data_IF_976156400536
#
_entry.id   IF_976156400536
#
_cell.length_a   1.000
_cell.length_b   1.000
_cell.length_c   1.000
_cell.angle_alpha   90.00
_cell.angle_beta   90.00
_cell.angle_gamma   90.00
#
_symmetry.space_group_name_H-M   'P 1'
#
loop_
_entity.id
_entity.type
_entity.pdbx_description
1 polymer ?
#
# COMPACT_ATOMS: atom_id res chain seq x y z
N UNK A 1 -64.40 -15.45 -13.82
CA UNK A 1 -63.42 -14.46 -14.84
C UNK A 1 -62.93 -14.15 -13.57
N UNK A 2 -63.06 -13.37 -12.48
CA UNK A 2 -61.96 -12.91 -10.85
C UNK A 2 -61.30 -13.81 -10.32
N UNK A 3 -61.47 -14.95 -10.40
CA UNK A 3 -60.24 -15.73 -9.48
C UNK A 3 -59.17 -16.18 -10.21
N UNK A 4 -59.38 -16.21 -11.88
CA UNK A 4 -58.16 -17.02 -12.46
C UNK A 4 -57.06 -15.73 -12.61
N UNK A 5 -57.71 -14.41 -12.90
CA UNK A 5 -56.44 -13.21 -12.53
C UNK A 5 -56.04 -12.93 -11.51
N UNK A 6 -56.38 -13.12 -10.42
CA UNK A 6 -56.21 -13.67 -8.76
C UNK A 6 -54.98 -13.91 -8.94
N UNK A 7 -55.28 -15.74 -9.69
CA UNK A 7 -53.94 -16.60 -9.41
C UNK A 7 -52.83 -16.45 -10.46
N UNK A 8 -53.42 -15.18 -11.52
CA UNK A 8 -51.82 -14.99 -12.39
C UNK A 8 -51.14 -14.15 -11.93
N UNK A 9 -51.76 -13.03 -11.05
CA UNK A 9 -51.31 -11.76 -10.42
C UNK A 9 -49.91 -12.74 -9.41
N UNK A 10 -51.19 -13.30 -8.63
CA UNK A 10 -50.01 -14.35 -7.37
C UNK A 10 -49.11 -15.20 -7.90
N UNK A 11 -49.63 -15.58 -9.02
CA UNK A 11 -47.69 -16.13 -9.76
C UNK A 11 -47.09 -15.58 -10.54
N UNK A 12 -47.39 -14.20 -10.98
CA UNK A 12 -46.39 -13.26 -11.45
C UNK A 12 -46.08 -12.85 -10.37
N UNK A 13 -46.40 -12.08 -8.80
CA UNK A 13 -45.57 -11.62 -7.57
C UNK A 13 -44.73 -12.60 -7.32
N UNK A 14 -45.05 -14.33 -7.01
CA UNK A 14 -44.03 -15.08 -7.02
C UNK A 14 -42.56 -15.25 -7.58
N UNK A 15 -43.08 -15.40 -9.39
CA UNK A 15 -41.91 -15.25 -9.80
C UNK A 15 -41.08 -14.08 -10.16
N UNK A 16 -41.43 -12.74 -9.83
CA UNK A 16 -40.81 -11.83 -9.44
C UNK A 16 -40.10 -11.86 -8.26
N UNK A 17 -40.53 -12.55 -6.99
CA UNK A 17 -40.19 -12.76 -6.10
C UNK A 17 -38.60 -13.52 -5.93
N UNK A 18 -38.97 -14.35 -6.88
CA UNK A 18 -38.08 -15.69 -6.85
C UNK A 18 -36.91 -15.17 -7.87
N UNK A 19 -36.83 -14.80 -8.77
CA UNK A 19 -36.26 -14.18 -9.74
C UNK A 19 -35.02 -12.80 -8.98
N UNK A 20 -35.71 -11.98 -7.51
CA UNK A 20 -35.18 -10.92 -6.61
C UNK A 20 -34.39 -11.58 -6.10
N UNK A 21 -34.65 -12.92 -5.30
CA UNK A 21 -33.82 -13.48 -4.53
C UNK A 21 -32.48 -14.65 -5.31
N UNK A 22 -33.16 -15.27 -6.31
CA UNK A 22 -31.46 -15.33 -7.60
C UNK A 22 -30.65 -14.28 -7.31
N UNK A 23 -30.63 -13.12 -7.92
CA UNK A 23 -30.19 -11.93 -7.93
C UNK A 23 -29.70 -11.67 -6.88
N UNK A 24 -30.14 -11.30 -5.81
CA UNK A 24 -29.65 -11.53 -4.20
C UNK A 24 -28.51 -12.55 -3.65
N UNK A 25 -28.93 -13.75 -4.35
CA UNK A 25 -28.14 -15.12 -3.71
C UNK A 25 -26.74 -15.07 -4.41
N UNK A 26 -27.10 -14.64 -5.85
CA UNK A 26 -25.89 -14.32 -6.66
C UNK A 26 -24.89 -13.47 -6.50
N UNK A 27 -25.22 -12.00 -6.22
CA UNK A 27 -24.90 -10.70 -5.85
C UNK A 27 -23.95 -10.88 -4.69
N UNK A 28 -24.48 -12.07 -3.62
CA UNK A 28 -23.86 -11.92 -2.23
C UNK A 28 -23.05 -12.90 -2.73
N UNK A 29 -22.95 -13.65 -3.47
CA UNK A 29 -21.59 -15.38 -3.17
C UNK A 29 -20.70 -14.42 -4.14
N UNK A 30 -20.82 -13.57 -5.42
CA UNK A 30 -20.29 -12.54 -5.89
C UNK A 30 -19.38 -11.98 -4.99
N UNK A 31 -20.01 -10.63 -4.41
CA UNK A 31 -19.21 -9.76 -3.53
C UNK A 31 -18.78 -10.80 -2.84
N UNK A 32 -18.72 -12.00 -1.84
CA UNK A 32 -17.72 -12.62 -0.75
C UNK A 32 -16.59 -12.88 -1.64
N UNK A 33 -16.88 -13.61 -3.01
CA UNK A 33 -15.69 -14.10 -3.34
C UNK A 33 -14.33 -12.94 -4.11
N UNK A 34 -14.96 -11.66 -4.19
CA UNK A 34 -14.27 -10.78 -4.49
C UNK A 34 -13.79 -10.22 -3.48
N UNK A 35 -14.55 -9.79 -2.55
CA UNK A 35 -13.84 -10.02 -0.70
C UNK A 35 -12.78 -10.50 -0.65
N UNK A 36 -12.82 -12.12 -0.59
CA UNK A 36 -11.67 -12.73 -0.21
C UNK A 36 -10.17 -12.60 -0.69
N UNK A 37 -10.79 -12.11 -2.68
CA UNK A 37 -9.87 -12.04 -3.55
C UNK A 37 -9.10 -10.93 -3.25
N UNK A 38 -9.60 -9.54 -2.69
CA UNK A 38 -8.96 -8.43 -2.35
C UNK A 38 -8.54 -8.30 -1.04
N UNK A 39 -8.89 -9.26 0.16
CA UNK A 39 -7.73 -9.57 1.22
C UNK A 39 -6.54 -10.17 1.18
N UNK A 40 -6.48 -11.43 0.02
CA UNK A 40 -5.48 -12.29 -0.29
C UNK A 40 -4.31 -11.25 -1.33
N UNK A 41 -4.86 -10.21 -1.97
CA UNK A 41 -3.96 -9.46 -2.53
C UNK A 41 -3.66 -8.21 -1.82
N UNK A 42 -4.30 -7.85 -1.16
CA UNK A 42 -3.82 -6.66 -0.26
C UNK A 42 -2.95 -7.39 0.76
N UNK A 43 -2.97 -8.73 1.48
CA UNK A 43 -2.37 -9.72 2.35
C UNK A 43 -0.52 -9.61 1.57
N UNK A 44 -0.78 -9.63 0.28
CA UNK A 44 0.53 -10.02 -0.54
C UNK A 44 1.27 -8.81 -0.84
N UNK A 45 0.47 -8.09 -0.83
CA UNK A 45 0.63 -6.57 -1.01
C UNK A 45 1.39 -5.74 0.16
N UNK A 46 1.00 -6.11 1.30
CA UNK A 46 1.43 -5.68 2.64
C UNK A 46 2.86 -6.01 2.82
N UNK A 47 2.89 -7.76 2.97
CA UNK A 47 4.07 -7.85 3.34
C UNK A 47 5.05 -7.96 2.37
N UNK A 48 5.13 -7.89 0.81
CA UNK A 48 6.02 -7.26 0.32
C UNK A 48 6.49 -5.71 0.75
N UNK A 49 5.46 -4.74 0.64
CA UNK A 49 5.97 -3.58 1.11
C UNK A 49 6.91 -3.68 2.03
N UNK A 50 6.73 -4.52 3.38
CA UNK A 50 7.32 -4.56 4.37
C UNK A 50 8.70 -5.28 4.30
N UNK A 51 8.78 -6.65 3.42
CA UNK A 51 9.72 -7.28 3.61
C UNK A 51 10.99 -6.15 2.07
N UNK A 52 10.69 -5.27 0.90
CA UNK A 52 11.50 -4.60 0.64
C UNK A 52 11.76 -3.52 1.59
N UNK A 53 10.72 -2.72 2.51
CA UNK A 53 11.39 -2.16 3.33
C UNK A 53 12.33 -2.39 4.25
N UNK A 54 12.39 -3.52 4.40
CA UNK A 54 13.86 -4.05 5.51
C UNK A 54 14.65 -4.15 4.76
N UNK A 55 14.41 -4.74 3.27
CA UNK A 55 16.11 -4.84 2.28
C UNK A 55 16.15 -3.18 1.72
N UNK A 56 15.13 -2.29 2.19
CA UNK A 56 15.69 -1.13 2.02
C UNK A 56 16.39 -0.55 3.20
N UNK A 57 15.76 -0.72 4.33
CA UNK A 57 16.68 0.03 5.28
C UNK A 57 18.09 -0.70 5.75
N UNK A 58 18.20 -1.94 5.46
CA UNK A 58 19.58 -2.65 5.29
C UNK A 58 20.71 -1.85 4.62
N UNK A 59 20.16 -1.50 3.64
CA UNK A 59 21.18 -0.23 2.57
C UNK A 59 21.41 0.80 2.86
N UNK A 60 20.59 1.60 3.30
CA UNK A 60 20.29 2.94 3.71
C UNK A 60 20.71 3.33 5.06
N UNK A 61 21.12 2.08 6.21
CA UNK A 61 22.25 1.94 7.33
C UNK A 61 23.44 2.26 7.34
N UNK A 62 23.82 1.18 6.10
CA UNK A 62 25.22 1.00 5.43
C UNK A 62 25.49 2.65 5.14
N UNK A 63 24.56 3.04 3.83
CA UNK A 63 25.04 3.78 3.28
C UNK A 63 25.02 5.35 3.93
N UNK A 64 23.68 5.00 5.08
CA UNK A 64 24.06 6.62 6.01
C UNK A 64 25.58 6.32 6.82
N UNK A 65 25.90 5.09 7.36
CA UNK A 65 26.45 5.04 8.04
C UNK A 65 28.55 5.25 7.77
N UNK A 66 28.70 4.92 6.50
CA UNK A 66 29.59 4.61 5.52
C UNK A 66 29.97 6.18 4.91
N UNK A 67 28.80 7.36 4.60
CA UNK A 67 28.75 8.31 3.97
C UNK A 67 29.02 7.59 2.28
N UNK A 68 28.58 6.63 1.74
CA UNK A 68 28.74 6.05 0.38
C UNK A 68 28.21 4.58 0.11
N UNK A 69 27.71 4.23 -0.74
CA UNK A 69 27.09 2.94 -0.86
C UNK A 69 27.55 2.85 -2.43
N UNK A 70 27.66 1.16 -2.70
CA UNK A 70 27.98 0.89 -3.98
C UNK A 70 26.99 1.25 -5.15
N UNK A 71 27.25 1.44 -6.24
CA UNK A 71 26.27 1.69 -7.69
C UNK A 71 25.26 0.51 -7.71
N UNK A 72 25.45 -1.01 -7.59
CA UNK A 72 25.18 -1.96 -7.39
C UNK A 72 23.33 -1.74 -6.16
N UNK A 73 23.90 -1.34 -5.38
CA UNK A 73 23.04 -1.03 -4.28
C UNK A 73 22.30 0.08 -3.93
N UNK A 74 22.57 1.30 -4.62
CA UNK A 74 21.67 2.39 -5.21
C UNK A 74 20.96 1.78 -6.02
N UNK A 75 21.10 0.90 -7.29
CA UNK A 75 19.98 0.15 -8.27
C UNK A 75 19.29 -0.33 -7.56
N UNK A 76 19.60 -1.44 -6.52
CA UNK A 76 18.61 -2.14 -5.48
C UNK A 76 17.93 -1.38 -5.16
N UNK A 77 17.94 -0.28 -4.22
CA UNK A 77 17.18 0.62 -3.76
C UNK A 77 16.51 1.61 -3.82
N UNK A 78 16.71 1.75 -5.68
CA UNK A 78 15.34 2.22 -6.31
C UNK A 78 14.71 0.70 -6.65
N UNK A 79 14.99 0.06 -7.24
CA UNK A 79 13.94 -1.28 -7.76
C UNK A 79 13.07 -1.49 -6.76
N UNK A 80 13.66 -1.72 -5.14
CA UNK A 80 13.30 -1.43 -3.88
C UNK A 80 11.66 -0.44 -3.74
N UNK A 81 12.00 0.57 -4.14
CA UNK A 81 11.43 1.82 -3.69
C UNK A 81 10.08 1.40 -5.27
N UNK A 82 10.64 1.39 -6.48
CA UNK A 82 9.33 0.91 -7.43
C UNK A 82 8.57 0.39 -6.91
N UNK A 83 8.72 -1.11 -6.45
CA UNK A 83 8.14 -2.16 -5.65
C UNK A 83 7.06 -1.69 -4.64
N UNK A 84 7.63 -0.93 -3.67
CA UNK A 84 6.74 -0.58 -2.97
C UNK A 84 5.90 0.29 -2.87
N UNK A 85 6.39 1.63 -4.41
CA UNK A 85 5.20 2.42 -4.60
C UNK A 85 4.25 1.61 -5.28
N UNK A 86 4.53 0.64 -6.10
CA UNK A 86 3.56 -0.32 -6.95
C UNK A 86 2.28 -0.92 -5.91
N UNK A 87 3.12 -1.62 -4.81
CA UNK A 87 2.10 -2.36 -3.58
C UNK A 87 1.20 -1.20 -2.88
N UNK A 88 2.50 -0.04 -2.68
CA UNK A 88 1.11 1.16 -2.10
C UNK A 88 0.09 1.80 -2.93
N UNK A 89 0.33 2.05 -4.17
CA UNK A 89 -0.88 2.08 -4.94
C UNK A 89 -2.07 1.19 -5.44
N UNK A 90 -1.38 -0.65 -4.83
CA UNK A 90 -2.22 -1.67 -5.25
C UNK A 90 -3.37 -1.47 -3.67
N UNK A 91 -2.60 -1.06 -2.60
CA UNK A 91 -3.75 -1.11 -1.82
C UNK A 91 -4.37 0.27 -1.18
N UNK A 92 -3.90 1.04 -2.42
CA UNK A 92 -5.20 3.03 -1.80
C UNK A 92 -6.06 2.26 -2.92
N UNK A 93 -6.14 1.63 -3.97
CA UNK A 93 -7.29 1.04 -4.49
C UNK A 93 -8.11 -0.06 -3.98
N UNK A 94 -7.30 -0.98 -3.46
CA UNK A 94 -8.00 -1.92 -2.78
C UNK A 94 -8.79 -1.52 -1.31
N UNK A 95 -8.25 -0.30 -1.05
CA UNK A 95 -8.78 0.85 -0.01
C UNK A 95 -9.89 1.09 -0.08
N UNK A 96 -9.95 2.04 -1.20
CA UNK A 96 -10.72 2.64 -1.93
C UNK A 96 -11.84 1.84 -2.59
N UNK A 97 -11.92 0.69 -3.03
CA UNK A 97 -12.67 -0.46 -3.33
C UNK A 97 -13.86 -0.68 -2.20
N UNK A 98 -12.92 -0.76 -1.08
CA UNK A 98 -13.91 -1.34 0.24
C UNK A 98 -15.02 0.09 1.11
N UNK A 99 -13.87 1.09 0.84
CA UNK A 99 -14.97 1.87 1.52
C UNK A 99 -16.13 3.01 0.41
N UNK A 100 -15.65 2.41 -1.07
CA UNK A 100 -16.96 2.63 -1.85
C UNK A 100 -17.99 1.52 -1.64
N UNK A 101 -17.65 0.76 -1.47
CA UNK A 101 -19.33 -0.37 -0.90
C UNK A 101 -19.65 -0.61 0.45
N UNK A 102 -19.63 0.43 1.74
CA UNK A 102 -20.35 1.19 2.17
C UNK A 102 -21.75 1.87 1.27
N UNK A 103 -22.31 1.68 0.31
CA UNK A 103 -23.60 1.73 -0.32
C UNK A 103 -24.45 2.73 0.42
N UNK A 104 -24.50 3.09 1.56
CA UNK A 104 -25.36 3.57 2.93
C UNK A 104 -24.51 4.70 3.66
N UNK A 105 -23.53 4.71 3.37
CA UNK A 105 -22.45 6.19 4.15
C UNK A 105 -22.48 7.67 2.91
N UNK A 106 -23.79 8.01 3.04
CA UNK A 106 -23.27 9.23 2.58
C UNK A 106 -22.75 10.60 3.54
N UNK A 107 -21.31 10.15 3.47
CA UNK A 107 -20.32 10.73 4.71
C UNK A 107 -18.82 10.85 4.03
N UNK A 108 -18.75 12.09 3.33
CA UNK A 108 -17.65 11.73 2.54
C UNK A 108 -16.52 12.11 2.96
N UNK A 109 -15.95 10.94 3.86
CA UNK A 109 -14.09 11.35 4.34
C UNK A 109 -13.42 11.70 3.50
N UNK A 110 -13.38 12.73 3.24
CA UNK A 110 -11.98 13.53 2.34
C UNK A 110 -11.30 12.77 1.65
N UNK A 111 -11.32 12.65 0.28
CA UNK A 111 -10.50 11.98 -0.88
C UNK A 111 -8.89 12.23 -0.81
N UNK A 112 -8.47 13.22 0.11
CA UNK A 112 -7.18 14.12 0.46
C UNK A 112 -6.65 13.29 0.73
N UNK A 113 -6.70 12.27 1.83
CA UNK A 113 -5.68 11.45 2.88
C UNK A 113 -5.26 10.34 1.81
N UNK A 114 -6.04 9.82 1.10
CA UNK A 114 -5.72 8.86 -0.57
C UNK A 114 -4.43 9.22 -1.04
N UNK A 115 -3.87 10.32 -1.16
CA UNK A 115 -2.88 10.58 -2.12
C UNK A 115 -1.54 10.39 -1.06
N UNK A 116 -1.46 10.82 0.23
CA UNK A 116 -0.24 11.11 1.04
C UNK A 116 0.46 9.99 0.61
N UNK A 117 0.07 8.94 1.06
CA UNK A 117 0.61 7.60 0.77
C UNK A 117 1.89 6.83 -0.14
N UNK A 118 1.18 7.71 -1.68
CA UNK A 118 1.54 7.94 -2.74
C UNK A 118 2.91 8.63 -2.86
N UNK A 119 2.38 10.17 -2.63
CA UNK A 119 3.46 11.45 -2.94
C UNK A 119 4.49 11.17 -2.17
N UNK A 120 4.60 10.79 -0.87
CA UNK A 120 6.47 10.32 -0.92
C UNK A 120 6.88 9.48 -1.61
N UNK A 121 7.11 8.24 -1.55
CA UNK A 121 7.03 7.34 -2.92
C UNK A 121 7.15 7.74 -3.95
N UNK A 122 6.33 8.61 -4.60
CA UNK A 122 6.66 9.40 -5.98
C UNK A 122 7.99 10.32 -6.07
N UNK A 123 8.19 10.77 -4.85
CA UNK A 123 9.38 12.13 -5.16
C UNK A 123 10.17 11.35 -4.76
N UNK A 124 10.70 9.93 -4.23
CA UNK A 124 12.01 9.32 -3.44
C UNK A 124 12.28 8.61 -5.15
N UNK A 125 11.07 8.19 -6.00
CA UNK A 125 11.66 7.36 -7.30
C UNK A 125 12.19 8.39 -8.19
N UNK A 126 12.49 9.86 -8.75
CA UNK A 126 12.68 10.72 -9.49
C UNK A 126 14.23 11.07 -9.06
N UNK A 127 14.26 11.05 -7.20
CA UNK A 127 15.75 11.17 -6.92
C UNK A 127 16.32 10.51 -6.90
N UNK A 128 16.23 8.89 -7.01
CA UNK A 128 16.71 7.77 -6.94
C UNK A 128 17.70 8.09 -8.41
N UNK A 129 16.62 7.66 -9.34
CA UNK A 129 16.81 7.79 -10.74
C UNK A 129 17.82 9.00 -11.07
N UNK A 130 17.64 10.17 -10.93
CA UNK A 130 18.77 11.21 -11.18
C UNK A 130 20.06 10.98 -10.68
N UNK A 131 19.90 10.36 -9.83
CA UNK A 131 20.87 9.87 -8.39
C UNK A 131 22.20 8.67 -8.84
N UNK A 132 21.45 8.09 -9.84
CA UNK A 132 22.05 6.83 -11.05
C UNK A 132 22.19 7.45 -11.87
N UNK A 133 21.50 8.36 -12.76
CA UNK A 133 21.98 9.02 -14.02
C UNK A 133 23.11 9.66 -13.67
N UNK A 134 23.48 10.80 -12.99
CA UNK A 134 24.41 10.98 -12.44
C UNK A 134 25.83 10.68 -12.17
N UNK A 135 25.74 9.23 -12.22
CA UNK A 135 26.68 8.30 -11.63
C UNK A 135 27.20 7.22 -12.32
N UNK A 136 26.19 7.08 -13.71
CA UNK A 136 26.16 5.56 -14.64
C UNK A 136 27.63 5.83 -15.12
N UNK A 137 28.45 7.01 -15.80
CA UNK A 137 29.45 6.97 -16.56
C UNK A 137 30.67 7.20 -15.71
N UNK A 138 30.39 7.38 -14.02
CA UNK A 138 31.50 7.23 -13.15
C UNK A 138 32.75 6.08 -13.28
N UNK A 139 33.34 6.21 -13.15
CA UNK A 139 34.50 5.01 -12.87
C UNK A 139 34.70 4.59 -11.85
N UNK A 140 33.97 4.48 -10.76
CA UNK A 140 34.20 4.64 -9.34
C UNK A 140 32.50 3.59 -9.34
N UNK A 141 33.48 2.45 -8.24
CA UNK A 141 32.20 1.70 -7.99
C UNK A 141 31.30 2.10 -6.84
N UNK A 142 31.81 3.25 -6.15
CA UNK A 142 31.58 3.62 -4.80
C UNK A 142 30.76 5.29 -5.35
N UNK A 143 29.41 5.33 -4.93
CA UNK A 143 28.55 6.61 -4.55
C UNK A 143 29.05 7.37 -3.70
N UNK A 144 29.65 8.39 -3.85
CA UNK A 144 29.56 9.46 -2.07
C UNK A 144 28.30 9.80 -1.68
N UNK A 145 28.19 9.99 -0.72
CA UNK A 145 26.42 10.47 -0.36
C UNK A 145 26.88 11.58 0.22
N UNK A 146 27.08 13.18 -0.16
CA UNK A 146 27.84 14.07 0.38
C UNK A 146 26.67 15.26 0.31
N UNK A 147 26.84 16.22 1.26
CA UNK A 147 25.69 17.42 1.40
C UNK A 147 24.55 17.07 1.05
N UNK A 148 23.67 17.46 0.28
CA UNK A 148 22.28 17.27 0.13
C UNK A 148 21.82 16.07 0.25
N UNK A 149 22.57 15.33 -0.68
CA UNK A 149 22.54 13.45 -0.69
C UNK A 149 22.51 13.01 0.62
N UNK A 150 22.95 13.39 1.63
CA UNK A 150 23.42 12.99 2.68
C UNK A 150 22.12 13.13 3.86
N UNK A 151 21.41 14.40 3.61
CA UNK A 151 20.15 14.67 4.15
C UNK A 151 18.94 14.13 3.66
N UNK A 152 18.88 13.71 2.28
CA UNK A 152 17.95 12.92 1.67
C UNK A 152 18.27 11.72 2.18
N UNK A 153 19.43 10.73 2.15
CA UNK A 153 19.39 9.49 2.82
C UNK A 153 18.73 9.13 4.37
N UNK A 154 19.92 10.67 5.36
CA UNK A 154 19.27 10.10 6.33
C UNK A 154 17.70 10.26 6.34
N UNK A 155 17.08 10.97 5.94
CA UNK A 155 15.04 10.68 5.53
C UNK A 155 14.53 9.76 5.09
N UNK A 156 15.58 9.05 3.76
CA UNK A 156 14.92 7.94 3.77
C UNK A 156 14.93 6.90 4.76
N UNK A 157 16.36 6.77 4.56
CA UNK A 157 16.55 5.56 6.34
C UNK A 157 15.87 5.90 7.68
N UNK A 158 15.37 7.07 8.21
CA UNK A 158 14.22 7.46 9.62
C UNK A 158 12.82 7.08 8.77
N UNK A 159 12.27 7.71 7.58
CA UNK A 159 11.51 6.34 6.99
C UNK A 159 11.31 4.98 6.77
N UNK A 160 12.20 4.43 6.45
CA UNK A 160 11.83 3.22 6.18
C UNK A 160 12.33 2.59 8.20
N UNK A 161 12.94 2.95 8.83
CA UNK A 161 12.83 2.59 9.65
C UNK A 161 11.62 2.58 10.86
N UNK A 162 10.91 3.85 10.60
CA UNK A 162 9.48 4.21 11.56
C UNK A 162 8.61 2.83 10.72
N UNK A 163 8.30 2.47 9.01
CA UNK A 163 7.99 1.50 8.44
C UNK A 163 8.70 0.46 9.19
N UNK A 164 8.98 0.14 9.21
CA UNK A 164 9.79 -0.86 9.72
C UNK A 164 9.24 -1.29 11.45
N UNK A 165 9.35 -0.40 12.01
CA UNK A 165 9.03 -0.21 13.36
C UNK A 165 7.49 -0.77 13.95
N UNK A 166 6.51 0.26 12.59
CA UNK A 166 5.02 -0.14 12.35
C UNK A 166 5.09 -1.36 12.25
N UNK A 167 5.75 -2.39 11.61
CA UNK A 167 5.14 -3.52 11.02
C UNK A 167 5.68 -4.41 11.54
N UNK A 168 6.67 -4.37 12.73
CA UNK A 168 7.18 -5.06 14.22
C UNK A 168 6.22 -4.86 15.21
N UNK A 169 5.60 -3.66 14.93
CA UNK A 169 3.95 -3.68 16.40
C UNK A 169 2.93 -4.02 15.75
N UNK A 170 2.72 -4.16 14.46
CA UNK A 170 1.78 -4.66 14.13
C UNK A 170 1.90 -5.71 14.02
N UNK A 171 2.52 -7.13 13.73
CA UNK A 171 3.18 -8.26 14.20
C UNK A 171 2.94 -8.43 15.47
N UNK A 172 3.61 -8.31 16.67
CA UNK A 172 3.38 -8.36 17.65
C UNK A 172 1.99 -8.06 18.28
N UNK A 173 1.59 -7.12 18.12
CA UNK A 173 0.14 -6.97 18.44
C UNK A 173 -1.30 -7.80 18.14
N UNK A 174 -1.13 -8.18 17.14
CA UNK A 174 -2.03 -9.03 16.41
C UNK A 174 -1.96 -10.52 15.42
N UNK A 175 -0.40 -10.64 15.53
CA UNK A 175 -0.25 -12.32 15.28
C UNK A 175 -0.07 -12.98 16.31
N UNK A 176 -1.15 -14.44 16.18
CA UNK A 176 -1.51 -14.97 17.09
C UNK A 176 0.46 -16.05 17.70
N UNK A 177 1.09 -16.36 16.59
CA UNK A 177 2.51 -16.93 16.34
C UNK A 177 3.89 -16.15 16.02
N UNK A 178 3.49 -14.66 16.45
CA UNK A 178 4.10 -13.71 16.33
C UNK A 178 4.98 -13.71 15.17
N UNK A 179 4.17 -14.00 13.98
CA UNK A 179 5.19 -14.44 12.28
C UNK A 179 3.91 -13.33 11.58
N UNK A 180 4.29 -12.74 10.86
CA UNK A 180 3.15 -11.72 9.59
C UNK A 180 2.27 -12.99 8.93
N UNK A 181 2.47 -14.45 9.01
CA UNK A 181 1.68 -15.43 8.22
C UNK A 181 0.46 -15.34 9.72
N UNK A 182 1.12 -15.07 11.11
CA UNK A 182 -0.02 -15.19 11.72
C UNK A 182 -1.11 -13.80 11.68
N UNK A 183 -0.98 -12.87 10.70
CA UNK A 183 -1.61 -11.97 10.53
C UNK A 183 -2.80 -12.46 9.29
N UNK A 184 -2.91 -13.42 8.69
CA UNK A 184 -3.33 -13.58 7.77
C UNK A 184 -4.99 -14.22 8.19
N UNK A 185 -5.81 -14.28 9.36
CA UNK A 185 -6.91 -14.19 9.29
C UNK A 185 -7.12 -12.92 10.25
N UNK A 186 -6.68 -12.15 10.34
CA UNK A 186 -6.64 -10.60 10.62
C UNK A 186 -7.00 -9.82 9.48
N UNK A 187 -6.58 -9.76 8.60
CA UNK A 187 -6.43 -9.20 7.32
C UNK A 187 -7.93 -9.45 6.28
N UNK A 188 -8.58 -10.63 7.00
CA UNK A 188 -9.59 -10.85 6.10
C UNK A 188 -10.94 -9.95 6.82
N UNK A 189 -10.71 -9.04 7.55
CA UNK A 189 -11.21 -8.14 8.57
C UNK A 189 -11.17 -6.23 8.33
N UNK A 190 -11.76 -5.86 7.55
CA UNK A 190 -12.20 -4.53 6.63
C UNK A 190 -11.09 -3.66 7.69
N UNK A 191 -11.63 -3.45 8.99
CA UNK A 191 -11.39 -3.05 9.93
C UNK A 191 -9.65 -2.81 9.95
N UNK A 192 -8.84 -3.91 9.94
CA UNK A 192 -7.76 -4.75 9.48
C UNK A 192 -6.73 -3.92 8.67
N UNK A 193 -7.57 -3.90 7.19
CA UNK A 193 -7.03 -3.29 6.66
C UNK A 193 -6.70 -1.97 6.60
N UNK A 194 -7.86 -1.06 7.03
CA UNK A 194 -8.44 0.10 7.12
C UNK A 194 -7.12 0.48 8.10
N UNK A 195 -6.75 -0.08 8.95
CA UNK A 195 -6.20 0.55 10.37
C UNK A 195 -4.47 0.16 9.60
N UNK A 196 -4.18 -0.97 8.67
CA UNK A 196 -2.80 -1.12 8.15
C UNK A 196 -2.70 0.53 7.24
N UNK A 197 -3.62 0.54 5.96
CA UNK A 197 -3.55 1.86 5.48
C UNK A 197 -3.78 3.14 5.97
N UNK A 198 -3.91 3.36 7.07
CA UNK A 198 -3.93 4.75 8.21
C UNK A 198 -2.34 4.69 8.90
N UNK A 199 -2.30 3.55 9.55
CA UNK A 199 -0.57 3.58 9.97
C UNK A 199 0.16 3.54 8.66
N UNK A 200 0.22 3.28 7.41
CA UNK A 200 1.14 3.53 6.73
C UNK A 200 1.32 5.10 6.02
N UNK A 201 0.04 5.73 5.83
CA UNK A 201 -0.13 7.01 6.12
C UNK A 201 0.46 8.03 7.01
N UNK A 202 0.13 7.36 8.31
CA UNK A 202 0.77 8.15 9.23
C UNK A 202 1.59 8.58 9.15
N UNK A 203 2.93 7.31 9.37
CA UNK A 203 4.33 7.39 8.56
C UNK A 203 4.86 8.66 7.77
N UNK A 204 4.05 8.13 6.07
CA UNK A 204 4.28 8.88 5.41
C UNK A 204 4.01 10.34 5.20
N UNK A 205 2.98 11.28 5.85
CA UNK A 205 2.46 12.49 6.38
C UNK A 205 3.56 13.03 7.35
N UNK A 206 4.55 12.27 7.84
CA UNK A 206 6.01 12.96 8.60
C UNK A 206 6.59 13.29 7.72
N UNK A 207 6.99 12.92 6.84
CA UNK A 207 7.87 12.91 5.62
C UNK A 207 7.28 13.73 3.94
N UNK A 208 6.14 13.79 4.26
CA UNK A 208 5.58 14.64 2.80
C UNK A 208 5.96 16.11 2.40
N UNK A 209 6.84 16.65 3.07
CA UNK A 209 7.28 17.94 2.97
C UNK A 209 8.72 17.67 2.79
N UNK A 210 9.01 16.61 2.77
CA UNK A 210 10.48 16.48 2.39
C UNK A 210 11.03 16.73 1.32
N UNK A 211 12.19 17.49 1.08
CA UNK A 211 12.56 17.92 -0.25
C UNK A 211 13.43 16.80 -0.66
N UNK A 212 13.39 15.84 -1.98
CA UNK A 212 14.26 14.76 -2.57
C UNK A 212 14.02 15.41 -3.80
N UNK A 213 14.59 16.78 -4.15
CA UNK A 213 15.46 17.56 -5.33
C UNK A 213 16.51 17.34 -5.69
N UNK A 214 17.13 16.67 -6.30
CA UNK A 214 19.09 16.61 -7.02
C UNK A 214 19.17 18.12 -7.18
N UNK A 215 20.50 18.30 -6.21
CA UNK A 215 20.94 19.65 -6.63
C UNK A 215 21.46 19.36 -8.40
N UNK A 216 21.64 20.19 -9.10
CA UNK A 216 21.96 20.23 -10.24
C UNK A 216 23.80 20.23 -9.84
N UNK A 217 24.27 19.21 -10.34
CA UNK A 217 26.06 19.13 -9.86
C UNK A 217 26.38 20.16 -10.92
N UNK A 218 26.95 21.65 -11.16
CA UNK A 218 27.66 22.12 -12.01
C UNK A 218 29.14 21.84 -12.01
#
# INVERSE_FOLDING_TARGET
>A
MKQNKTKIYFNIIISIFFISLLVNVYMSVKENSYKKRIYSKSYSSIQEIWNKNVDANKILEVAVKDGKLKRGELIRLKQTYDVILEKNLSLIDDYTFYSNQEVFNIGSEDNTKNTMLSDSYMKIKPYLSKLIEDNIYSSNEYIYINGRDSICFNKLYDLSKDTNSYYEKLVKNNSEDGTFDGLKSKLSKDKFLNQVYNGLNEINSNYKNVDFSVQDKK
#
